data_IF_609607031980
#
_entry.id   IF_609607031980
#
_cell.length_a   1.000
_cell.length_b   1.000
_cell.length_c   1.000
_cell.angle_alpha   90.00
_cell.angle_beta   90.00
_cell.angle_gamma   90.00
#
_symmetry.space_group_name_H-M   'P 1'
#
loop_
_entity.id
_entity.type
_entity.pdbx_description
1 polymer ?
#
# COMPACT_ATOMS: atom_id res chain seq x y z
N UNK A 1 6.69 35.65 -21.83
CA UNK A 1 7.83 34.37 -21.44
C UNK A 1 7.87 33.99 -20.72
N UNK A 2 7.91 31.76 -20.56
CA UNK A 2 7.32 31.50 -19.55
C UNK A 2 6.14 30.20 -19.95
N UNK A 3 6.21 29.44 -21.07
CA UNK A 3 5.52 28.48 -20.75
C UNK A 3 5.83 26.88 -21.35
N UNK A 4 7.41 27.23 -21.00
CA UNK A 4 8.37 25.82 -21.32
C UNK A 4 8.50 25.01 -20.68
N UNK A 5 8.19 25.06 -19.33
CA UNK A 5 8.03 24.65 -18.52
C UNK A 5 7.93 22.96 -17.87
N UNK A 6 6.46 22.81 -18.73
CA UNK A 6 5.35 22.00 -18.27
C UNK A 6 5.57 20.87 -19.60
N UNK A 7 5.46 21.40 -20.79
CA UNK A 7 5.56 20.35 -22.13
C UNK A 7 6.28 18.95 -22.78
N UNK A 8 7.01 19.20 -20.86
CA UNK A 8 7.88 18.00 -21.09
C UNK A 8 7.16 16.66 -19.94
N UNK A 9 7.27 15.85 -20.44
CA UNK A 9 6.84 14.66 -20.19
C UNK A 9 7.19 14.18 -18.48
N UNK A 10 6.76 13.73 -17.71
CA UNK A 10 7.00 13.43 -16.74
C UNK A 10 8.07 12.06 -16.64
N UNK A 11 9.39 12.06 -16.40
CA UNK A 11 10.54 11.11 -16.33
C UNK A 11 10.04 9.56 -16.25
N UNK A 12 9.68 9.67 -14.87
CA UNK A 12 8.83 8.41 -14.02
C UNK A 12 7.76 7.89 -15.30
N UNK A 13 6.84 8.83 -15.98
CA UNK A 13 5.65 8.20 -16.77
C UNK A 13 6.74 7.52 -18.12
N UNK A 14 7.69 8.40 -18.99
CA UNK A 14 8.30 8.37 -20.08
C UNK A 14 8.90 6.55 -19.75
N UNK A 15 9.63 6.64 -18.65
CA UNK A 15 10.25 5.21 -18.08
C UNK A 15 9.31 4.14 -18.16
N UNK A 16 8.12 4.45 -17.75
CA UNK A 16 7.33 3.44 -17.48
C UNK A 16 6.58 3.07 -18.91
N UNK A 17 6.25 4.19 -19.69
CA UNK A 17 5.91 4.10 -20.82
C UNK A 17 6.86 3.32 -21.96
N UNK A 18 8.25 3.40 -21.97
CA UNK A 18 9.47 2.48 -22.35
C UNK A 18 9.58 1.18 -21.62
N UNK A 19 9.05 1.05 -20.97
CA UNK A 19 8.86 -0.39 -20.03
C UNK A 19 10.09 -0.39 -19.45
N UNK A 20 10.54 0.24 -19.25
CA UNK A 20 12.23 0.90 -18.02
C UNK A 20 11.72 0.67 -16.30
N UNK A 21 10.45 0.35 -15.91
CA UNK A 21 9.96 0.71 -14.26
C UNK A 21 9.55 -0.78 -14.21
N UNK A 22 10.61 -1.96 -14.64
CA UNK A 22 10.40 -2.76 -13.70
C UNK A 22 9.67 -3.08 -12.53
N UNK A 23 8.45 -2.64 -11.78
CA UNK A 23 8.31 -2.46 -10.90
C UNK A 23 8.37 -1.18 -10.30
N UNK A 24 7.58 -0.80 -10.27
CA UNK A 24 8.21 0.80 -8.48
C UNK A 24 8.49 0.48 -7.48
N UNK A 25 9.81 0.02 -6.82
CA UNK A 25 10.31 -0.46 -5.80
C UNK A 25 9.95 0.83 -5.00
N UNK A 26 8.59 0.62 -4.39
CA UNK A 26 8.33 2.02 -3.94
C UNK A 26 8.95 2.49 -2.83
N UNK A 27 9.75 3.72 -3.17
CA UNK A 27 10.51 4.48 -2.58
C UNK A 27 10.23 4.49 -1.27
N UNK A 28 10.81 3.32 -0.72
CA UNK A 28 10.93 3.31 1.03
C UNK A 28 10.95 4.62 1.79
N UNK A 29 9.82 4.81 1.71
CA UNK A 29 9.33 6.25 2.38
C UNK A 29 9.83 5.84 3.97
N UNK A 30 10.66 6.06 4.21
CA UNK A 30 11.47 5.89 5.80
C UNK A 30 11.54 4.59 6.16
N UNK A 31 12.47 3.55 5.42
CA UNK A 31 13.38 2.24 6.36
C UNK A 31 14.20 3.81 6.74
N UNK A 32 14.13 4.21 8.21
CA UNK A 32 14.79 4.97 8.96
C UNK A 32 15.07 3.83 9.61
N UNK A 33 16.10 2.75 8.95
CA UNK A 33 17.30 2.19 9.72
C UNK A 33 18.24 2.63 10.95
N UNK A 34 17.00 3.57 12.17
CA UNK A 34 17.68 3.50 12.85
C UNK A 34 17.43 2.11 13.83
N UNK A 35 18.48 1.55 14.33
CA UNK A 35 18.34 0.63 15.51
C UNK A 35 17.92 1.04 16.45
N UNK A 36 16.64 1.52 16.46
CA UNK A 36 16.41 1.63 17.73
C UNK A 36 15.66 0.35 18.47
N UNK A 37 16.13 -0.10 19.34
CA UNK A 37 15.90 -1.61 20.14
C UNK A 37 14.41 -1.22 20.45
N UNK A 38 13.65 -2.54 20.05
CA UNK A 38 12.63 -2.68 20.64
C UNK A 38 12.28 -1.96 22.01
N UNK A 39 11.16 -1.28 22.51
CA UNK A 39 10.83 -0.58 23.58
C UNK A 39 9.87 -1.51 23.96
N UNK A 40 10.51 -2.40 25.47
CA UNK A 40 9.79 -3.35 25.65
C UNK A 40 9.13 -4.66 24.71
N UNK A 41 9.72 -4.81 23.81
CA UNK A 41 9.29 -5.43 22.70
C UNK A 41 7.98 -5.32 21.52
N UNK A 42 7.98 -3.82 21.63
CA UNK A 42 7.47 -3.46 20.81
C UNK A 42 8.31 -2.65 19.71
N UNK A 43 8.27 -2.45 18.05
CA UNK A 43 8.84 -1.78 17.37
C UNK A 43 8.67 -0.36 17.18
N UNK A 44 9.27 0.57 17.75
CA UNK A 44 9.04 2.26 17.36
C UNK A 44 8.06 2.57 16.63
N UNK A 45 8.03 1.91 15.35
CA UNK A 45 6.87 2.43 14.15
C UNK A 45 5.67 1.70 14.41
N UNK A 46 5.28 1.07 15.03
CA UNK A 46 4.14 0.62 15.84
C UNK A 46 3.22 1.61 16.80
N UNK A 47 4.34 2.28 17.34
CA UNK A 47 3.74 3.65 17.77
C UNK A 47 3.60 4.86 17.12
N UNK A 48 4.23 5.32 16.06
CA UNK A 48 4.20 6.00 15.10
C UNK A 48 2.58 5.90 14.37
N UNK A 49 2.22 4.45 13.96
CA UNK A 49 1.57 4.11 12.60
C UNK A 49 -0.24 4.41 13.75
N UNK A 50 -0.04 4.04 15.06
CA UNK A 50 -1.07 4.06 15.87
C UNK A 50 -1.35 5.29 16.86
N UNK A 51 -0.27 6.65 16.53
CA UNK A 51 -0.50 7.65 16.64
C UNK A 51 -1.61 8.10 16.75
N UNK A 52 -2.69 8.25 15.82
CA UNK A 52 -3.71 9.01 15.14
C UNK A 52 -5.09 7.85 15.33
N UNK A 53 -4.84 6.80 16.23
CA UNK A 53 -5.84 5.79 16.50
C UNK A 53 -5.90 5.61 17.48
N UNK A 54 -7.06 5.02 18.20
CA UNK A 54 -7.82 4.55 19.62
C UNK A 54 -7.08 3.37 19.61
N UNK A 55 -6.43 2.83 19.79
CA UNK A 55 -5.71 1.16 19.87
C UNK A 55 -5.88 1.18 22.04
N UNK A 56 -6.52 0.01 22.07
CA UNK A 56 -6.34 -0.24 23.55
C UNK A 56 -5.11 -0.86 23.97
N UNK A 57 -4.90 -0.30 25.10
CA UNK A 57 -3.49 -0.69 25.89
C UNK A 57 -3.34 -2.57 25.82
N UNK A 58 -4.33 -3.00 25.92
CA UNK A 58 -4.12 -4.77 25.78
C UNK A 58 -3.73 -5.00 24.34
N UNK A 59 -3.95 -4.27 23.55
CA UNK A 59 -3.51 -4.73 21.84
C UNK A 59 -2.29 -4.82 22.31
N UNK A 60 -1.42 -4.00 22.90
CA UNK A 60 0.76 -4.08 22.67
C UNK A 60 1.27 -5.30 23.19
N UNK A 61 0.11 -5.67 24.49
CA UNK A 61 0.51 -7.27 24.86
C UNK A 61 0.27 -8.41 23.65
N UNK A 62 -0.77 -8.50 22.82
CA UNK A 62 -0.92 -9.40 21.88
C UNK A 62 0.53 -9.07 20.72
N UNK A 63 0.55 -7.75 20.38
CA UNK A 63 2.05 -7.31 19.44
C UNK A 63 3.27 -8.13 20.13
N UNK A 64 3.38 -7.96 20.79
CA UNK A 64 4.56 -8.74 21.89
C UNK A 64 4.60 -10.25 21.46
N UNK A 65 3.79 -11.09 21.12
CA UNK A 65 3.68 -12.29 20.86
C UNK A 65 4.33 -12.34 19.05
N UNK A 66 4.53 -11.29 18.38
CA UNK A 66 4.71 -11.87 16.84
C UNK A 66 6.05 -10.62 17.10
N UNK A 67 6.67 -11.43 15.87
CA UNK A 67 8.19 -10.61 15.07
C UNK A 67 7.88 -8.83 15.35
N UNK A 68 9.05 -8.11 15.82
CA UNK A 68 8.74 -6.88 15.56
C UNK A 68 8.09 -6.22 13.69
N UNK A 69 8.96 -6.82 12.36
CA UNK A 69 8.45 -6.49 11.03
C UNK A 69 6.68 -7.37 11.41
N UNK A 70 6.78 -8.10 11.79
CA UNK A 70 4.98 -8.84 11.87
C UNK A 70 3.95 -7.56 12.52
N UNK A 71 4.98 -7.15 13.79
CA UNK A 71 3.99 -6.20 14.60
C UNK A 71 3.15 -4.76 13.46
N UNK A 72 4.20 -4.30 12.50
CA UNK A 72 3.95 -3.11 11.81
C UNK A 72 3.03 -4.09 10.30
N UNK A 73 3.17 -5.24 10.30
CA UNK A 73 1.85 -5.47 9.41
C UNK A 73 0.72 -5.85 9.83
N UNK A 74 0.70 -6.11 11.11
CA UNK A 74 -0.87 -5.98 11.52
C UNK A 74 -1.51 -4.71 11.81
N UNK A 75 -0.54 -4.06 12.33
CA UNK A 75 -1.09 -2.96 12.63
C UNK A 75 -1.34 -1.93 11.04
N UNK A 76 -0.43 -2.06 10.17
CA UNK A 76 -0.85 -1.18 8.86
C UNK A 76 -2.01 -2.02 8.35
N UNK A 77 -1.94 -3.41 7.96
CA UNK A 77 -3.46 -4.27 8.18
C UNK A 77 -5.08 -3.70 8.69
N UNK A 78 -4.53 -3.24 10.11
CA UNK A 78 -5.81 -3.11 10.85
C UNK A 78 -6.14 -1.53 9.94
N UNK A 79 -5.05 -0.79 10.41
CA UNK A 79 -5.54 0.99 10.24
C UNK A 79 -5.86 0.92 8.61
N UNK A 80 -5.62 0.25 7.73
CA UNK A 80 -6.06 0.00 6.27
C UNK A 80 -7.77 -0.59 6.03
N UNK A 81 -7.85 -1.72 7.54
CA UNK A 81 -9.45 -2.16 7.33
C UNK A 81 -10.08 -1.74 8.03
N UNK A 82 -9.94 -0.13 8.93
CA UNK A 82 -10.17 0.08 9.67
C UNK A 82 -10.94 -0.17 11.02
N UNK A 83 -10.25 -1.17 11.17
CA UNK A 83 -10.24 -2.55 12.48
C UNK A 83 -9.58 -2.35 13.09
N UNK A 84 -9.19 -1.15 14.09
CA UNK A 84 -8.05 -1.32 15.09
C UNK A 84 -8.90 -1.55 16.12
N UNK A 85 -9.16 -2.72 16.76
CA UNK A 85 -9.61 -3.37 17.62
C UNK A 85 -8.93 -4.65 17.96
N UNK A 86 -9.27 -4.86 19.37
CA UNK A 86 -8.41 -6.18 20.27
C UNK A 86 -8.82 -7.16 19.87
N UNK A 87 -9.89 -7.52 19.36
CA UNK A 87 -10.25 -9.12 18.40
C UNK A 87 -9.80 -8.85 17.11
N UNK A 88 -9.36 -8.21 16.58
CA UNK A 88 -8.74 -8.10 14.87
C UNK A 88 -7.50 -8.40 15.30
N UNK A 89 -6.50 -7.65 16.15
CA UNK A 89 -4.96 -7.98 16.52
C UNK A 89 -5.13 -9.41 16.90
N UNK A 90 -6.04 -10.28 17.87
CA UNK A 90 -6.57 -11.31 18.03
C UNK A 90 -6.30 -12.32 17.44
N UNK A 91 -6.83 -11.99 16.63
CA UNK A 91 -7.30 -12.66 14.97
C UNK A 91 -6.00 -12.77 14.27
N UNK A 92 -5.27 -12.00 13.88
CA UNK A 92 -3.88 -11.98 12.87
C UNK A 92 -3.07 -12.52 14.18
N UNK A 93 -2.86 -12.24 15.08
CA UNK A 93 -1.49 -13.05 15.63
C UNK A 93 -1.66 -14.63 15.91
N UNK A 94 -3.46 -14.12 16.17
CA UNK A 94 -3.64 -16.20 16.10
C UNK A 94 -3.07 -16.68 14.43
N UNK A 95 -3.35 -16.21 13.91
CA UNK A 95 -3.16 -16.84 12.40
C UNK A 95 -1.83 -16.46 11.68
N UNK A 96 -0.82 -15.70 12.52
CA UNK A 96 0.21 -15.66 12.18
C UNK A 96 1.17 -17.24 11.86
N UNK A 97 2.16 -17.04 10.50
CA UNK A 97 3.01 -18.43 10.86
C UNK A 97 4.07 -18.20 11.90
N UNK A 98 4.21 -19.87 12.58
CA UNK A 98 5.16 -20.84 12.95
C UNK A 98 6.55 -19.35 13.44
N UNK A 99 7.30 -19.08 12.38
CA UNK A 99 8.61 -18.99 11.81
C UNK A 99 8.31 -17.05 12.40
N UNK A 100 6.97 -16.59 12.05
CA UNK A 100 6.80 -14.66 12.51
C UNK A 100 6.39 -14.64 14.13
N UNK A 101 6.38 -15.82 14.83
CA UNK A 101 6.03 -15.60 16.79
C UNK A 101 7.59 -15.54 17.01
N UNK A 102 7.82 -14.68 18.41
CA UNK A 102 8.55 -14.60 19.07
C UNK A 102 9.00 -15.63 20.24
N UNK A 103 7.95 -16.13 20.78
CA UNK A 103 8.17 -17.64 20.86
C UNK A 103 7.63 -19.03 20.25
N UNK A 104 8.25 -19.33 19.51
CA UNK A 104 7.55 -20.46 18.85
C UNK A 104 7.59 -21.61 19.34
N UNK A 105 8.00 -21.79 20.64
CA UNK A 105 7.47 -23.14 21.34
C UNK A 105 6.69 -22.74 22.11
N UNK A 106 5.85 -21.95 22.57
CA UNK A 106 4.61 -21.48 23.35
C UNK A 106 3.37 -21.84 22.42
N UNK A 107 2.55 -23.12 23.09
CA UNK A 107 1.20 -23.65 22.11
C UNK A 107 0.24 -22.37 22.14
N UNK A 108 -0.10 -22.39 20.97
CA UNK A 108 -0.96 -21.57 20.05
C UNK A 108 -2.72 -21.54 20.79
N UNK A 109 -2.92 -20.23 20.75
CA UNK A 109 -4.33 -20.37 21.38
C UNK A 109 -5.30 -20.60 19.80
N UNK A 110 -6.09 -21.64 19.78
CA UNK A 110 -6.69 -21.76 18.73
C UNK A 110 -8.24 -21.39 18.67
N UNK A 111 -9.07 -20.91 17.85
CA UNK A 111 -10.44 -20.50 17.70
C UNK A 111 -10.68 -21.95 18.09
N UNK A 112 -11.98 -21.40 19.29
CA UNK A 112 -12.61 -22.72 19.77
C UNK A 112 -13.42 -23.24 18.83
N UNK A 113 -13.77 -24.68 18.56
CA UNK A 113 -14.62 -25.08 17.57
C UNK A 113 -13.96 -25.17 16.13
N UNK A 114 -13.40 -24.71 16.05
CA UNK A 114 -11.85 -24.89 14.24
C UNK A 114 -11.07 -26.22 14.55
N UNK A 115 -11.53 -27.13 13.35
CA UNK A 115 -10.39 -28.19 13.46
C UNK A 115 -9.27 -27.93 13.05
N UNK A 116 -8.09 -28.88 13.47
CA UNK A 116 -6.86 -28.46 13.35
C UNK A 116 -6.50 -28.35 11.75
N UNK A 117 -6.59 -28.92 10.64
CA UNK A 117 -7.08 -29.04 9.60
C UNK A 117 -7.16 -27.85 9.26
N UNK A 118 -8.70 -27.52 9.26
CA UNK A 118 -8.92 -25.94 8.85
C UNK A 118 -8.11 -24.90 9.35
N UNK A 119 -8.00 -24.76 10.58
CA UNK A 119 -6.88 -24.11 10.94
C UNK A 119 -5.74 -23.42 10.50
N UNK A 120 -4.94 -24.47 9.86
CA UNK A 120 -3.87 -25.09 9.31
C UNK A 120 -3.78 -23.99 7.78
N UNK A 121 -5.74 -24.26 7.05
CA UNK A 121 -5.85 -24.28 6.18
C UNK A 121 -6.21 -22.72 6.04
N UNK A 122 -6.71 -21.93 6.90
CA UNK A 122 -6.83 -20.68 7.42
C UNK A 122 -5.87 -19.92 7.45
N UNK A 123 -4.30 -20.74 7.99
CA UNK A 123 -3.00 -19.61 8.14
C UNK A 123 -2.75 -19.63 7.03
N UNK A 124 -2.84 -20.41 6.12
CA UNK A 124 -1.94 -20.32 4.94
C UNK A 124 -2.37 -19.29 3.83
N UNK A 125 -3.59 -19.32 3.94
CA UNK A 125 -4.49 -18.48 3.20
C UNK A 125 -4.61 -16.92 3.86
N UNK A 126 -4.25 -16.77 4.59
CA UNK A 126 -4.48 -15.54 5.89
C UNK A 126 -2.44 -15.27 5.53
N UNK A 127 -1.65 -15.78 5.54
CA UNK A 127 -0.41 -15.40 4.95
C UNK A 127 -0.54 -15.01 3.59
N UNK A 128 -1.17 -16.32 2.69
CA UNK A 128 -1.28 -15.36 1.56
C UNK A 128 -2.17 -14.13 1.23
N UNK A 129 -3.54 -14.17 1.55
CA UNK A 129 -4.02 -12.77 1.77
C UNK A 129 -3.38 -11.51 1.96
N UNK A 130 -2.49 -11.87 3.39
CA UNK A 130 -1.35 -10.42 4.22
C UNK A 130 -0.47 -9.88 2.93
N UNK A 131 0.19 -10.85 2.11
CA UNK A 131 1.17 -10.69 1.43
C UNK A 131 0.58 -9.90 0.17
N UNK A 132 -0.25 -10.45 -0.66
CA UNK A 132 -1.12 -9.84 -1.69
C UNK A 132 -1.08 -8.22 -1.04
N UNK A 133 -2.16 -8.62 0.02
CA UNK A 133 -2.51 -6.97 0.45
C UNK A 133 -1.10 -5.98 0.83
N UNK A 134 -0.18 -6.45 0.87
CA UNK A 134 1.02 -5.55 1.35
C UNK A 134 1.11 -5.50 -0.05
N UNK A 135 1.37 -6.03 -0.73
CA UNK A 135 1.85 -6.07 -2.65
C UNK A 135 1.20 -5.31 -3.30
N UNK A 136 -0.27 -4.71 -2.95
CA UNK A 136 -0.81 -4.46 -3.94
C UNK A 136 -0.77 -2.52 -3.02
N UNK A 137 -0.65 -2.54 -1.57
CA UNK A 137 -0.81 -1.25 -0.63
C UNK A 137 0.62 -0.29 -0.92
N UNK A 138 1.78 -0.86 -0.97
CA UNK A 138 3.29 -0.75 -1.15
C UNK A 138 2.69 -0.17 -2.88
N UNK A 139 2.30 -0.60 -3.60
CA UNK A 139 2.47 -0.18 -5.24
C UNK A 139 1.38 1.32 -5.68
N UNK A 140 0.28 0.86 -4.60
CA UNK A 140 -1.23 2.16 -4.72
C UNK A 140 -0.47 3.46 -4.34
N UNK A 141 0.12 3.85 -3.74
CA UNK A 141 0.61 4.91 -3.73
C UNK A 141 1.45 5.97 -5.00
N UNK A 142 2.45 5.02 -5.20
CA UNK A 142 3.10 5.52 -6.16
C UNK A 142 2.24 5.50 -7.54
N UNK A 143 1.77 3.96 -7.77
CA UNK A 143 0.30 4.29 -8.96
C UNK A 143 -0.13 5.42 -9.54
N UNK A 144 -1.14 5.46 -7.89
CA UNK A 144 -2.05 7.10 -7.92
C UNK A 144 -1.61 7.86 -8.27
N UNK A 145 -0.20 8.78 -7.67
CA UNK A 145 0.76 9.81 -8.06
C UNK A 145 1.06 10.04 -9.29
N UNK A 146 1.29 8.65 -9.90
CA UNK A 146 1.62 8.98 -11.47
C UNK A 146 0.62 8.88 -12.55
N UNK A 147 -0.28 8.37 -11.36
CA UNK A 147 -1.65 8.62 -12.28
C UNK A 147 -1.71 10.16 -12.11
N UNK A 148 -2.12 10.56 -11.27
CA UNK A 148 -2.12 12.08 -10.92
C UNK A 148 -0.90 12.79 -12.16
N UNK A 149 0.01 12.62 -12.17
CA UNK A 149 0.67 13.22 -12.84
C UNK A 149 0.27 12.86 -14.36
N UNK A 150 0.35 11.67 -14.72
CA UNK A 150 -0.06 11.24 -15.98
C UNK A 150 -1.71 12.56 -16.85
N UNK A 151 -2.46 12.25 -15.62
CA UNK A 151 -3.17 13.22 -16.31
C UNK A 151 -3.23 14.23 -16.15
N UNK A 152 -2.27 14.93 -15.24
CA UNK A 152 -2.20 16.50 -15.33
C UNK A 152 -1.71 16.42 -16.64
N UNK A 153 -0.45 15.93 -17.16
CA UNK A 153 -0.16 16.27 -18.68
C UNK A 153 -0.60 16.00 -19.27
N UNK A 154 -1.67 15.02 -19.74
CA UNK A 154 -2.93 14.79 -20.42
C UNK A 154 -3.92 16.15 -20.82
N UNK A 155 -3.86 16.73 -19.63
CA UNK A 155 -4.84 18.14 -19.45
C UNK A 155 -4.30 19.35 -20.04
N UNK A 156 -2.45 19.37 -19.83
CA UNK A 156 -2.24 19.99 -20.07
C UNK A 156 -1.17 20.43 -21.86
N UNK A 157 -1.72 18.98 -22.38
CA UNK A 157 -1.31 19.00 -23.59
C UNK A 157 -2.70 19.17 -24.16
N UNK A 158 -4.12 18.77 -23.64
CA UNK A 158 -5.68 19.47 -24.19
C UNK A 158 -5.75 20.88 -24.56
N UNK A 159 -4.92 21.67 -23.17
CA UNK A 159 -5.04 23.31 -23.07
C UNK A 159 -4.34 23.45 -24.53
N UNK A 160 -3.20 22.94 -25.07
CA UNK A 160 -2.75 23.40 -26.41
C UNK A 160 -3.45 23.58 -27.76
N UNK A 161 -4.38 24.58 -28.37
CA UNK A 161 -4.77 24.53 -29.35
C UNK A 161 -4.26 24.19 -30.63
N UNK A 162 -2.80 24.01 -30.68
CA UNK A 162 -2.06 23.63 -31.48
C UNK A 162 -1.80 22.07 -31.97
N UNK A 163 -2.34 21.64 -30.53
CA UNK A 163 -2.00 20.13 -30.47
C UNK A 163 -3.28 19.58 -30.23
N UNK A 164 -4.10 20.32 -29.96
CA UNK A 164 -5.73 19.98 -30.49
C UNK A 164 -6.12 20.08 -32.07
N UNK A 165 -5.45 21.29 -32.79
CA UNK A 165 -6.01 21.17 -34.13
C UNK A 165 -5.16 20.26 -35.02
N UNK A 166 -4.16 19.61 -34.31
CA UNK A 166 -3.41 18.24 -34.96
C UNK A 166 -3.80 17.40 -34.80
N UNK A 167 -4.25 16.77 -33.14
CA UNK A 167 -5.41 15.51 -33.19
C UNK A 167 -6.26 15.46 -34.04
N UNK A 168 -7.53 16.63 -33.83
CA UNK A 168 -8.64 16.74 -34.51
C UNK A 168 -8.76 16.33 -35.69
N UNK A 169 -7.43 16.77 -36.49
CA UNK A 169 -7.26 16.84 -38.33
C UNK A 169 -6.32 14.69 -38.62
N UNK A 170 -5.32 14.48 -37.77
CA UNK A 170 -5.05 13.46 -37.87
C UNK A 170 -5.30 12.14 -36.93
N UNK A 171 -5.74 12.37 -35.93
CA UNK A 171 -6.21 11.58 -34.84
C UNK A 171 -6.96 11.58 -34.36
N UNK A 172 -8.25 11.41 -34.87
CA UNK A 172 -9.79 12.20 -34.43
C UNK A 172 -10.85 11.07 -33.12
N UNK A 173 -10.19 9.94 -33.44
CA UNK A 173 -10.22 9.09 -32.10
C UNK A 173 -9.90 9.26 -30.95
N UNK A 174 -8.59 9.35 -30.86
CA UNK A 174 -7.53 9.92 -29.67
C UNK A 174 -7.88 11.09 -29.04
N UNK A 175 -8.02 12.01 -30.12
CA UNK A 175 -8.49 13.19 -29.18
C UNK A 175 -9.88 12.69 -28.58
N UNK A 176 -10.99 12.00 -29.49
CA UNK A 176 -12.42 11.66 -28.57
C UNK A 176 -11.92 11.22 -26.96
N UNK A 177 -10.95 10.21 -26.61
CA UNK A 177 -10.60 9.31 -25.98
C UNK A 177 -10.33 10.16 -25.04
N UNK A 178 -9.13 10.89 -25.40
CA UNK A 178 -8.71 11.95 -23.98
C UNK A 178 -9.63 13.41 -23.52
N UNK A 179 -10.51 13.67 -24.32
CA UNK A 179 -11.85 14.47 -23.69
C UNK A 179 -12.50 13.65 -23.32
N UNK A 180 -12.90 12.58 -23.51
CA UNK A 180 -14.13 11.38 -22.21
C UNK A 180 -12.88 11.45 -21.08
N UNK A 181 -11.52 11.06 -20.96
CA UNK A 181 -10.80 10.78 -20.09
C UNK A 181 -10.72 11.60 -18.79
N UNK A 182 -10.71 12.85 -19.36
CA UNK A 182 -10.79 14.38 -18.65
C UNK A 182 -11.49 14.67 -17.85
N UNK A 183 -12.94 14.49 -19.13
CA UNK A 183 -14.37 14.88 -18.26
C UNK A 183 -14.94 13.62 -17.15
N UNK A 184 -14.80 12.67 -17.34
CA UNK A 184 -15.15 11.58 -16.16
C UNK A 184 -14.24 11.51 -14.90
N UNK A 185 -13.03 12.09 -14.81
CA UNK A 185 -12.60 12.53 -13.58
C UNK A 185 -12.38 13.94 -13.00
N UNK A 186 -13.54 14.40 -13.63
CA UNK A 186 -14.14 15.57 -13.20
C UNK A 186 -15.15 15.76 -11.75
N UNK A 187 -15.76 14.62 -11.93
CA UNK A 187 -16.99 13.72 -11.13
C UNK A 187 -16.40 13.50 -9.85
#
# INVERSE_FOLDING_TARGET
MKAEGFTVMPAVLADRIAGRTGSVAGRKLNQNETSQQPLGGICPEVFHLLQDCVAPPKMFGLLRQVLPSRQVEIVEAMIALERVKLNTARVFVVLTPQSQLTNPSVPRKHFAGIAPEQFSAMEVEFAELSRGFRNAAERSGAWSLELVAARGYVNRLMESARVVRYLAHDFPCQLGCFQMLLETARN
#
